data_IF_817616330742
#
_entry.id   IF_817616330742
#
_cell.length_a   1.000
_cell.length_b   1.000
_cell.length_c   1.000
_cell.angle_alpha   90.00
_cell.angle_beta   90.00
_cell.angle_gamma   90.00
#
_symmetry.space_group_name_H-M   'P 1'
#
loop_
_entity.id
_entity.type
_entity.pdbx_description
1 polymer ?
#
# COMPACT_ATOMS: atom_id res chain seq x y z
N UNK A 1 11.17 1.09 19.31
CA UNK A 1 10.68 0.11 18.87
C UNK A 1 10.03 -0.72 20.36
N UNK A 2 11.09 -0.50 21.47
CA UNK A 2 10.67 -1.28 22.49
C UNK A 2 10.08 -0.71 23.37
N UNK A 3 10.28 0.11 23.50
CA UNK A 3 9.55 1.62 24.31
C UNK A 3 7.91 1.55 23.93
N UNK A 4 8.15 1.75 22.40
CA UNK A 4 6.60 2.03 21.86
C UNK A 4 5.73 0.92 22.13
N UNK A 5 6.18 -0.50 22.36
CA UNK A 5 5.19 -1.52 21.92
C UNK A 5 5.05 -2.24 23.96
N UNK A 6 5.64 -1.58 24.72
CA UNK A 6 5.35 -1.83 26.45
C UNK A 6 4.05 -1.25 26.44
N UNK A 7 3.24 -1.64 27.66
CA UNK A 7 1.73 -1.73 27.88
C UNK A 7 2.31 -0.53 28.44
N UNK A 8 3.36 0.78 28.51
CA UNK A 8 3.16 2.08 29.29
C UNK A 8 2.82 3.05 28.64
N UNK A 9 2.94 2.20 27.00
CA UNK A 9 2.96 3.66 26.00
C UNK A 9 1.10 3.59 25.90
N UNK A 10 0.45 4.06 26.17
CA UNK A 10 -1.10 4.34 25.96
C UNK A 10 -1.60 4.90 24.60
N UNK A 11 -0.55 5.04 23.43
CA UNK A 11 -1.26 5.74 22.58
C UNK A 11 -0.73 4.63 21.10
N UNK A 12 -1.34 4.49 20.29
CA UNK A 12 -1.61 3.69 18.83
C UNK A 12 -0.54 4.62 18.23
N UNK A 13 -0.31 4.16 17.40
CA UNK A 13 0.52 5.08 16.09
C UNK A 13 0.31 4.31 14.83
N UNK A 14 0.34 5.31 13.40
CA UNK A 14 0.20 4.68 12.24
C UNK A 14 1.51 4.73 11.37
N UNK A 15 1.29 3.96 10.73
CA UNK A 15 2.72 3.68 9.56
C UNK A 15 1.57 4.01 8.31
N UNK A 16 2.26 4.51 7.28
CA UNK A 16 1.82 4.49 5.84
C UNK A 16 3.02 4.31 4.95
N UNK A 17 3.21 3.22 3.72
CA UNK A 17 4.04 3.21 3.07
C UNK A 17 3.25 3.33 1.70
N UNK A 18 3.88 4.00 0.74
CA UNK A 18 4.04 4.55 -0.33
C UNK A 18 5.16 3.90 -1.64
N UNK A 19 5.14 4.03 -2.60
CA UNK A 19 5.68 3.69 -3.24
C UNK A 19 4.97 2.97 -4.91
N UNK A 20 5.62 3.24 -6.34
CA UNK A 20 5.15 2.70 -7.08
C UNK A 20 5.00 1.50 -7.36
N UNK A 21 4.07 0.93 -8.45
CA UNK A 21 4.04 -1.01 -8.78
C UNK A 21 5.03 -1.50 -9.24
N UNK A 22 5.61 -2.65 -8.28
CA UNK A 22 7.28 -3.58 -8.14
C UNK A 22 8.13 -2.92 -7.64
N UNK A 23 7.77 -1.80 -6.58
CA UNK A 23 8.73 -0.75 -5.72
C UNK A 23 9.26 -1.42 -5.07
N UNK A 24 8.33 -2.39 -4.25
CA UNK A 24 9.02 -3.42 -3.01
C UNK A 24 8.23 -2.83 -2.16
N UNK A 25 7.47 -2.05 -2.22
CA UNK A 25 6.54 -1.85 -0.74
C UNK A 25 6.14 -2.46 -0.11
N UNK A 26 5.29 -3.64 -0.83
CA UNK A 26 4.68 -4.85 0.23
C UNK A 26 5.81 -5.51 0.87
N UNK A 27 6.63 -5.58 0.25
CA UNK A 27 8.02 -7.08 1.02
C UNK A 27 8.34 -5.86 2.13
N UNK A 28 8.76 -4.80 1.87
CA UNK A 28 9.03 -3.73 3.15
C UNK A 28 7.70 -3.99 4.10
N UNK A 29 6.43 -3.84 3.78
CA UNK A 29 5.48 -3.55 4.82
C UNK A 29 5.57 -5.04 5.22
N UNK A 30 5.86 -6.35 4.85
CA UNK A 30 5.60 -7.42 5.64
C UNK A 30 6.78 -7.73 6.50
N UNK A 31 8.14 -7.34 6.11
CA UNK A 31 9.02 -7.60 6.93
C UNK A 31 9.14 -6.26 8.38
N UNK A 32 8.23 -5.50 8.13
CA UNK A 32 8.31 -4.47 8.86
C UNK A 32 6.88 -4.89 10.30
N UNK A 33 6.10 -5.85 9.23
CA UNK A 33 4.87 -6.91 9.95
C UNK A 33 5.48 -7.88 10.88
N UNK A 34 6.15 -8.79 10.02
CA UNK A 34 6.69 -9.45 11.00
C UNK A 34 7.74 -9.34 12.18
N UNK A 35 8.51 -8.20 12.13
CA UNK A 35 9.51 -8.14 12.81
C UNK A 35 8.89 -7.35 14.05
N UNK A 36 7.35 -6.82 14.15
CA UNK A 36 7.01 -6.26 14.81
C UNK A 36 5.80 -7.42 15.80
N UNK A 37 5.72 -8.15 14.64
CA UNK A 37 5.01 -9.35 15.64
C UNK A 37 5.88 -10.50 16.16
N UNK A 38 6.99 -10.72 15.54
CA UNK A 38 7.88 -11.77 16.24
C UNK A 38 8.56 -10.78 17.85
N UNK A 39 8.42 -9.60 17.97
CA UNK A 39 8.59 -8.75 18.88
C UNK A 39 7.81 -9.04 19.98
N UNK A 40 6.30 -8.73 19.67
CA UNK A 40 5.32 -8.96 20.67
C UNK A 40 5.11 -10.37 21.17
N UNK A 41 5.25 -11.25 20.40
CA UNK A 41 5.31 -12.64 20.61
C UNK A 41 6.25 -12.71 21.88
N UNK A 42 8.05 -12.27 21.64
CA UNK A 42 8.72 -12.20 22.70
C UNK A 42 8.20 -12.09 23.95
N UNK A 43 7.46 -10.76 23.81
CA UNK A 43 7.60 -9.77 24.73
C UNK A 43 6.04 -10.16 25.34
N UNK A 44 5.16 -10.83 24.43
CA UNK A 44 3.25 -11.34 25.33
C UNK A 44 2.77 -9.98 24.80
N UNK A 45 2.95 -9.48 23.73
CA UNK A 45 2.12 -7.84 23.68
C UNK A 45 0.58 -8.56 22.46
N UNK A 46 0.10 -8.69 23.19
CA UNK A 46 -1.37 -8.60 22.73
C UNK A 46 -2.05 -7.46 21.30
N UNK A 47 -2.41 -7.70 20.40
CA UNK A 47 -3.16 -6.76 19.10
C UNK A 47 -1.68 -5.72 19.21
N UNK A 48 -0.20 -6.50 18.60
CA UNK A 48 0.58 -5.19 18.43
C UNK A 48 0.41 -4.49 17.19
N UNK A 49 0.16 -5.01 16.15
CA UNK A 49 -0.29 -4.60 14.93
C UNK A 49 -1.59 -5.20 13.79
N UNK A 50 -2.08 -4.26 13.26
CA UNK A 50 -3.13 -3.95 12.57
C UNK A 50 -2.71 -3.84 10.76
N UNK A 51 -2.60 -4.90 9.84
CA UNK A 51 -2.59 -4.29 8.63
C UNK A 51 -4.23 -3.89 7.88
N UNK A 52 -3.67 -2.55 7.23
CA UNK A 52 -4.46 -2.00 6.62
C UNK A 52 -3.98 -2.13 4.75
N UNK A 53 -5.00 -2.96 3.63
CA UNK A 53 -4.23 -2.87 2.22
C UNK A 53 -5.43 -1.66 1.65
N UNK A 54 -4.36 -0.90 0.75
CA UNK A 54 -5.31 0.15 0.44
C UNK A 54 -6.17 -0.43 -0.96
N UNK A 55 -4.97 -1.21 -1.48
CA UNK A 55 -5.87 -1.81 -2.87
C UNK A 55 -7.18 -2.89 -2.15
N UNK A 56 -7.80 -2.54 -1.00
CA UNK A 56 -9.29 -3.31 -0.75
C UNK A 56 -10.19 -2.12 -0.55
N UNK A 57 -9.42 -0.59 -0.93
CA UNK A 57 -10.87 0.46 -1.07
C UNK A 57 -11.18 1.00 -2.83
N UNK A 58 -10.85 0.29 -3.42
CA UNK A 58 -10.60 0.43 -4.75
C UNK A 58 -12.49 0.35 -4.86
N UNK A 59 -13.27 1.21 -5.53
CA UNK A 59 -14.55 1.30 -5.67
C UNK A 59 -15.47 -0.33 -6.25
N UNK A 60 -16.39 -0.74 -6.07
CA UNK A 60 -16.91 -1.41 -6.59
C UNK A 60 -17.19 -0.76 -8.10
N UNK A 61 -17.09 -1.89 -9.22
CA UNK A 61 -17.05 -1.67 -11.19
C UNK A 61 -17.57 -2.26 -11.43
N UNK A 62 -17.64 -3.65 -10.40
CA UNK A 62 -18.60 -4.72 -11.12
C UNK A 62 -19.37 -4.99 -12.62
N UNK A 63 -20.25 -3.90 -12.04
CA UNK A 63 -21.65 -3.76 -12.81
C UNK A 63 -20.65 -2.89 -14.33
N UNK A 64 -19.85 -2.62 -14.28
CA UNK A 64 -19.45 -1.74 -16.06
C UNK A 64 -18.35 -2.69 -16.08
N UNK A 65 -17.89 -3.49 -15.45
CA UNK A 65 -16.70 -4.62 -16.34
C UNK A 65 -17.97 -5.82 -16.91
N UNK A 66 -18.94 -5.95 -16.12
CA UNK A 66 -19.65 -7.05 -16.61
C UNK A 66 -20.56 -6.15 -17.96
N UNK A 67 -20.93 -4.78 -18.07
CA UNK A 67 -21.40 -4.45 -19.25
C UNK A 67 -20.26 -4.29 -20.43
N UNK A 68 -19.00 -4.64 -19.87
CA UNK A 68 -18.05 -4.10 -20.82
C UNK A 68 -17.77 -6.18 -21.46
N UNK A 69 -18.21 -6.49 -20.86
CA UNK A 69 -17.89 -7.91 -21.53
C UNK A 69 -16.51 -8.55 -20.76
N UNK A 70 -15.70 -7.69 -20.42
CA UNK A 70 -14.45 -8.42 -19.67
C UNK A 70 -13.68 -7.08 -18.89
N UNK A 71 -13.06 -7.51 -17.69
CA UNK A 71 -12.15 -6.78 -17.45
C UNK A 71 -11.00 -5.82 -17.95
N UNK A 72 -10.82 -6.63 -19.04
CA UNK A 72 -9.52 -5.88 -20.58
C UNK A 72 -10.28 -4.96 -20.81
N UNK A 73 -11.33 -5.27 -21.18
CA UNK A 73 -12.21 -3.93 -22.10
C UNK A 73 -12.64 -3.21 -20.81
N UNK A 74 -13.34 -3.09 -20.29
CA UNK A 74 -13.18 -2.34 -19.04
C UNK A 74 -12.23 -1.16 -18.37
N UNK A 75 -10.67 -2.24 -18.37
CA UNK A 75 -9.74 -0.82 -18.43
C UNK A 75 -9.14 -0.01 -19.50
N UNK A 76 -9.77 -0.14 -20.61
CA UNK A 76 -9.63 0.79 -21.63
C UNK A 76 -10.13 2.15 -21.85
N UNK A 77 -11.13 2.03 -21.02
CA UNK A 77 -12.27 3.05 -20.23
C UNK A 77 -12.37 3.71 -19.24
N UNK A 78 -11.57 2.80 -17.71
CA UNK A 78 -11.71 3.27 -16.92
C UNK A 78 -10.07 3.23 -16.50
N UNK A 79 -9.73 4.15 -15.92
CA UNK A 79 -8.27 4.76 -15.09
C UNK A 79 -8.46 3.88 -13.53
N UNK A 80 -7.52 2.66 -13.17
CA UNK A 80 -7.81 2.33 -11.84
C UNK A 80 -6.47 2.61 -11.46
N UNK A 81 -5.29 3.32 -11.90
CA UNK A 81 -3.91 4.25 -11.51
C UNK A 81 -3.91 5.22 -11.14
N UNK A 82 -5.10 5.65 -10.52
CA UNK A 82 -5.65 7.27 -10.23
C UNK A 82 -5.96 7.13 -8.63
N UNK A 83 -6.06 8.27 -7.66
CA UNK A 83 -6.17 7.99 -6.31
C UNK A 83 -7.91 8.29 -6.15
N UNK A 84 -8.84 8.52 -7.45
CA UNK A 84 -10.08 8.56 -7.74
C UNK A 84 -10.94 7.57 -7.97
N UNK A 85 -10.01 6.38 -8.09
CA UNK A 85 -10.11 5.11 -8.26
C UNK A 85 -10.71 4.36 -6.78
N UNK A 86 -10.09 4.99 -5.97
CA UNK A 86 -10.64 4.28 -4.40
C UNK A 86 -10.76 5.44 -3.76
N UNK A 87 -11.46 4.95 -2.48
CA UNK A 87 -12.64 5.44 -1.45
C UNK A 87 -11.48 5.89 -0.21
N UNK A 88 -10.32 6.46 -0.69
CA UNK A 88 -9.40 7.03 0.72
C UNK A 88 -9.77 7.60 1.59
N UNK A 89 -10.92 8.22 1.70
CA UNK A 89 -11.49 8.78 3.03
C UNK A 89 -12.18 7.89 3.57
N UNK A 90 -12.95 6.72 3.38
CA UNK A 90 -13.10 6.05 4.01
C UNK A 90 -12.30 4.87 4.56
N UNK A 91 -11.05 5.06 3.85
CA UNK A 91 -9.65 4.34 4.50
C UNK A 91 -9.13 5.20 5.66
N UNK A 92 -9.25 6.27 5.74
CA UNK A 92 -8.64 7.63 6.57
C UNK A 92 -9.63 7.60 7.83
N UNK A 93 -10.89 7.06 7.29
CA UNK A 93 -11.45 7.18 8.84
C UNK A 93 -11.78 5.80 9.37
N UNK A 94 -11.15 4.69 8.77
CA UNK A 94 -10.83 3.43 9.90
C UNK A 94 -9.97 3.35 10.03
N UNK A 95 -8.60 3.93 9.63
CA UNK A 95 -7.43 4.39 10.72
C UNK A 95 -7.58 5.09 11.90
N UNK A 96 -8.27 6.39 11.29
CA UNK A 96 -8.88 7.15 12.35
C UNK A 96 -9.51 6.54 13.79
N UNK A 97 -10.32 5.74 13.64
CA UNK A 97 -11.84 4.98 14.40
C UNK A 97 -10.49 3.44 14.93
N UNK A 98 -9.22 3.37 14.27
CA UNK A 98 -8.48 1.88 15.19
C UNK A 98 -7.55 2.62 16.08
N UNK A 99 -6.85 3.88 15.42
CA UNK A 99 -5.87 4.77 16.04
C UNK A 99 -6.74 5.47 17.85
N UNK A 100 -8.14 5.49 17.76
CA UNK A 100 -9.02 5.87 18.43
C UNK A 100 -9.61 4.62 19.68
N UNK A 101 -9.02 3.55 19.54
CA UNK A 101 -9.93 2.26 20.09
C UNK A 101 -10.81 1.60 19.78
N UNK A 102 -11.21 2.34 18.45
CA UNK A 102 -12.60 1.32 18.24
C UNK A 102 -12.40 0.66 16.71
N UNK A 103 -12.93 -0.79 16.89
CA UNK A 103 -12.63 -1.98 15.93
C UNK A 103 -13.55 -0.96 14.71
N UNK A 104 -13.21 -1.83 13.51
CA UNK A 104 -13.82 -1.57 11.79
C UNK A 104 -14.09 -2.85 11.31
N UNK A 105 -14.87 -2.45 10.46
CA UNK A 105 -15.28 -3.86 9.47
C UNK A 105 -14.65 -3.13 8.33
N UNK A 106 -13.50 -3.28 7.80
CA UNK A 106 -12.48 -3.33 6.24
C UNK A 106 -13.41 -4.43 5.22
N UNK A 107 -13.39 -3.25 3.98
CA UNK A 107 -13.64 -4.08 2.52
C UNK A 107 -13.05 -5.34 2.51
N UNK A 108 -12.84 -5.70 1.56
CA UNK A 108 -12.68 -6.34 0.63
C UNK A 108 -12.91 -6.06 -0.79
N UNK A 109 -11.74 -5.53 -1.84
CA UNK A 109 -11.41 -5.93 -3.39
C UNK A 109 -11.07 -6.93 -3.93
N UNK A 110 -12.01 -7.44 -4.60
CA UNK A 110 -11.43 -8.76 -5.43
C UNK A 110 -10.49 -7.93 -6.87
N UNK A 111 -9.24 -8.35 -6.44
CA UNK A 111 -8.12 -8.05 -7.62
C UNK A 111 -8.19 -9.39 -8.89
N UNK A 112 -9.26 -10.32 -9.30
CA UNK A 112 -9.00 -11.15 -9.84
C UNK A 112 -9.82 -11.28 -11.28
N UNK A 113 -10.29 -9.82 -11.18
CA UNK A 113 -10.64 -8.97 -12.25
C UNK A 113 -12.21 -8.99 -12.50
N UNK A 114 -13.03 -9.19 -11.19
CA UNK A 114 -14.37 -8.85 -11.22
C UNK A 114 -14.53 -7.55 -10.94
N UNK A 115 -13.50 -6.65 -10.55
CA UNK A 115 -13.93 -5.67 -9.66
C UNK A 115 -15.20 -5.58 -8.97
N UNK A 116 -15.12 -6.27 -8.41
CA UNK A 116 -15.92 -6.48 -6.87
C UNK A 116 -15.54 -5.92 -5.49
N UNK A 117 -16.03 -5.01 -5.48
CA UNK A 117 -15.49 -4.96 -3.30
C UNK A 117 -16.87 -5.11 -2.81
N UNK A 118 -16.43 -5.72 -1.80
CA UNK A 118 -17.92 -6.14 -0.84
C UNK A 118 -17.40 -6.11 1.07
N UNK A 119 -18.25 -5.03 1.57
CA UNK A 119 -18.22 -4.00 2.44
C UNK A 119 -18.22 -4.71 3.88
N UNK A 120 -17.76 -4.44 4.71
CA UNK A 120 -17.84 -5.06 6.04
C UNK A 120 -17.59 -6.48 6.23
N UNK A 121 -16.36 -6.35 5.57
CA UNK A 121 -16.38 -8.31 5.47
C UNK A 121 -15.23 -8.67 6.57
N UNK A 122 -14.43 -7.91 6.79
CA UNK A 122 -13.13 -8.06 7.82
C UNK A 122 -13.09 -7.28 8.83
N UNK A 123 -13.05 -7.76 10.15
CA UNK A 123 -12.97 -7.66 11.28
C UNK A 123 -11.96 -7.15 11.45
N UNK A 124 -11.13 -5.79 12.26
CA UNK A 124 -10.04 -5.11 12.09
C UNK A 124 -10.29 -4.73 13.82
N UNK A 125 -9.63 -4.92 14.31
CA UNK A 125 -9.20 -5.03 15.88
C UNK A 125 -8.10 -3.42 16.30
N UNK A 126 -8.36 -2.47 16.99
CA UNK A 126 -7.75 -1.91 17.46
C UNK A 126 -6.03 -2.69 18.03
N UNK A 127 -4.72 -1.63 17.44
CA UNK A 127 -4.06 -2.27 18.14
C UNK A 127 -2.66 -1.21 18.22
N UNK A 128 -1.84 -1.34 18.82
CA UNK A 128 -0.41 -0.69 18.96
C UNK A 128 0.05 -0.08 17.75
N UNK A 129 0.26 -0.24 16.80
CA UNK A 129 0.58 -0.53 15.33
C UNK A 129 -0.48 -0.45 14.43
N UNK A 130 -0.94 0.32 13.47
CA UNK A 130 -1.73 0.45 12.28
C UNK A 130 -0.93 0.97 11.54
N UNK A 131 -1.08 -0.60 10.46
CA UNK A 131 -0.04 -0.06 9.42
C UNK A 131 -0.67 -0.05 7.68
N UNK A 132 -0.27 0.60 6.51
CA UNK A 132 -1.16 0.99 5.37
C UNK A 132 0.18 0.75 4.35
N UNK A 133 0.21 0.04 3.48
CA UNK A 133 0.56 0.17 2.23
C UNK A 133 -0.63 0.08 0.84
N UNK A 134 0.44 0.83 -0.29
CA UNK A 134 -0.05 1.36 -1.50
C UNK A 134 0.26 2.23 -2.45
N UNK A 135 -0.17 1.91 -3.60
CA UNK A 135 -0.07 3.40 -4.67
C UNK A 135 -0.34 4.64 -3.69
N UNK A 136 -1.11 4.87 -3.42
CA UNK A 136 -1.39 5.80 -3.17
C UNK A 136 -2.04 6.30 -1.54
N UNK A 137 -1.11 5.43 -0.59
CA UNK A 137 -0.76 5.59 0.64
C UNK A 137 -0.99 6.99 1.17
N UNK A 138 0.22 7.76 0.71
CA UNK A 138 0.46 9.20 0.91
C UNK A 138 0.29 10.22 0.20
N UNK A 139 -1.19 10.24 -0.54
CA UNK A 139 -1.56 10.97 -1.68
C UNK A 139 -2.57 12.21 -0.05
N UNK A 140 -2.64 13.64 -0.61
CA UNK A 140 -3.49 14.61 0.30
C UNK A 140 -4.50 14.22 1.05
N UNK A 141 -5.31 13.08 0.43
CA UNK A 141 -7.39 12.71 0.94
C UNK A 141 -6.59 12.08 2.45
N UNK A 142 -5.38 11.18 2.81
CA UNK A 142 -4.84 10.21 3.76
C UNK A 142 -3.85 10.21 4.30
N UNK A 143 -3.15 11.03 3.41
CA UNK A 143 -1.64 11.26 4.84
C UNK A 143 -1.35 11.78 6.10
N UNK A 144 -2.10 12.59 5.86
CA UNK A 144 -2.85 13.06 7.73
C UNK A 144 -3.25 12.09 8.68
N UNK A 145 -3.63 10.88 8.04
CA UNK A 145 -3.85 9.64 8.77
C UNK A 145 -2.87 8.92 8.99
N UNK A 146 -1.69 9.55 9.20
CA UNK A 146 -0.41 8.66 9.48
C UNK A 146 0.60 9.71 10.19
N UNK A 147 1.06 8.63 11.36
CA UNK A 147 2.05 9.32 12.60
C UNK A 147 3.35 9.50 11.80
N UNK A 148 3.76 7.98 10.80
CA UNK A 148 4.92 7.81 10.02
C UNK A 148 4.63 7.22 8.55
N UNK A 149 5.38 8.00 7.97
CA UNK A 149 5.50 8.05 6.32
C UNK A 149 6.75 7.24 5.81
N UNK A 150 6.64 6.35 4.84
CA UNK A 150 7.33 5.74 4.37
C UNK A 150 7.42 5.75 3.07
N UNK A 151 8.26 6.39 1.85
CA UNK A 151 8.13 5.95 0.16
C UNK A 151 9.52 4.87 0.07
N UNK A 152 8.90 3.61 -0.11
CA UNK A 152 9.69 3.01 -1.14
C UNK A 152 9.84 3.60 -2.84
N UNK A 153 11.24 4.05 -3.26
CA UNK A 153 11.93 4.34 -4.37
C UNK A 153 12.62 2.96 -4.71
N UNK A 154 12.93 2.78 -5.63
CA UNK A 154 13.52 2.03 -6.75
C UNK A 154 13.98 2.08 -8.19
N UNK A 155 15.61 2.00 -8.65
CA UNK A 155 15.91 2.64 -9.70
C UNK A 155 15.02 2.01 -10.58
N UNK A 156 14.85 2.91 -11.79
CA UNK A 156 14.20 2.06 -13.11
C UNK A 156 14.27 0.87 -13.81
N UNK A 157 15.71 0.39 -13.77
CA UNK A 157 16.02 -0.56 -14.03
C UNK A 157 15.45 -2.00 -13.40
N UNK A 158 15.64 -2.03 -12.16
CA UNK A 158 15.22 -3.04 -11.00
C UNK A 158 13.72 -2.97 -10.65
N UNK A 159 12.73 -1.62 -11.15
CA UNK A 159 11.13 -1.98 -11.32
C UNK A 159 10.76 -2.38 -12.61
N UNK A 160 12.04 -2.06 -13.64
CA UNK A 160 11.11 -2.65 -14.87
C UNK A 160 11.48 -4.32 -14.99
N UNK A 161 12.58 -4.95 -14.62
CA UNK A 161 12.51 -6.15 -14.18
C UNK A 161 11.61 -6.82 -13.62
N UNK A 162 11.24 -6.45 -12.57
CA UNK A 162 10.10 -6.59 -11.80
C UNK A 162 8.91 -6.45 -12.21
N UNK A 163 8.39 -5.53 -12.87
CA UNK A 163 7.26 -5.37 -13.70
C UNK A 163 7.27 -6.43 -14.99
N UNK A 164 8.01 -7.10 -15.61
CA UNK A 164 7.78 -7.54 -16.74
C UNK A 164 8.06 -9.15 -15.84
N UNK A 165 8.26 -9.10 -14.78
CA UNK A 165 8.14 -10.63 -14.23
C UNK A 165 7.12 -10.68 -13.48
N UNK A 166 6.75 -9.72 -13.32
CA UNK A 166 5.09 -10.02 -12.65
C UNK A 166 4.07 -10.07 -13.64
N UNK A 167 3.86 -9.35 -15.05
CA UNK A 167 3.09 -9.45 -15.93
C UNK A 167 2.84 -10.95 -16.60
N UNK A 168 4.89 -11.69 -16.42
CA UNK A 168 4.53 -12.86 -17.00
C UNK A 168 3.72 -13.64 -16.33
N UNK A 169 4.00 -13.44 -14.77
CA UNK A 169 3.45 -14.59 -13.99
C UNK A 169 1.57 -14.31 -14.06
N UNK A 170 1.32 -12.98 -14.21
CA UNK A 170 -0.53 -12.37 -14.64
C UNK A 170 -1.21 -12.82 -16.07
N UNK A 171 0.40 -13.82 -16.72
CA UNK A 171 -0.28 -13.88 -18.00
C UNK A 171 -0.99 -12.40 -18.66
N UNK A 172 0.18 -11.08 -19.00
CA UNK A 172 -0.08 -10.20 -19.66
C UNK A 172 -0.14 -9.98 -21.00
N UNK A 173 0.76 -10.98 -21.72
CA UNK A 173 1.37 -11.24 -23.04
C UNK A 173 1.62 -9.93 -23.74
N UNK A 174 1.15 -9.42 -24.92
CA UNK A 174 1.27 -8.62 -25.48
C UNK A 174 1.15 -7.27 -24.93
N UNK A 175 0.28 -7.04 -24.15
CA UNK A 175 -0.48 -6.15 -22.91
C UNK A 175 0.71 -5.44 -21.94
N UNK A 176 1.52 -5.89 -22.08
CA UNK A 176 2.39 -5.97 -20.53
C UNK A 176 3.05 -4.55 -20.73
N UNK A 177 3.63 -3.88 -21.90
CA UNK A 177 4.26 -3.13 -23.01
C UNK A 177 2.81 -1.73 -22.33
N UNK A 178 2.12 -1.26 -22.78
CA UNK A 178 1.55 -0.71 -22.85
C UNK A 178 0.56 -0.66 -21.58
N UNK A 179 0.52 -1.42 -20.32
CA UNK A 179 0.02 -1.54 -18.59
C UNK A 179 1.14 -1.13 -18.24
N UNK A 180 2.60 -1.22 -18.77
CA UNK A 180 3.71 -0.67 -18.11
C UNK A 180 3.90 1.33 -18.33
N UNK A 181 3.59 1.42 -19.43
CA UNK A 181 3.79 2.67 -19.89
C UNK A 181 2.70 3.69 -19.01
N UNK A 182 1.60 2.89 -19.58
CA UNK A 182 0.36 3.75 -18.55
C UNK A 182 1.05 4.10 -16.46
N UNK A 183 0.98 2.38 -16.43
CA UNK A 183 1.70 2.89 -14.83
C UNK A 183 2.86 3.46 -14.35
N UNK A 184 3.63 3.56 -15.42
CA UNK A 184 5.11 4.52 -15.21
C UNK A 184 4.27 6.20 -14.99
N UNK A 185 3.72 6.49 -16.09
CA UNK A 185 3.13 7.81 -16.53
C UNK A 185 2.40 8.26 -15.44
N UNK A 186 1.37 7.33 -14.48
CA UNK A 186 0.62 7.27 -13.42
C UNK A 186 1.37 8.09 -12.56
N UNK A 187 2.19 6.69 -12.32
CA UNK A 187 3.25 6.99 -10.92
C UNK A 187 4.08 8.46 -10.74
N UNK A 188 4.67 9.14 -12.15
CA UNK A 188 5.00 10.29 -12.12
C UNK A 188 3.55 11.50 -11.66
N UNK A 189 2.66 11.13 -11.98
CA UNK A 189 1.83 12.37 -12.18
C UNK A 189 1.32 12.25 -10.23
N UNK A 190 0.81 10.75 -9.84
CA UNK A 190 0.35 10.83 -8.82
C UNK A 190 0.90 10.11 -7.35
N UNK A 191 2.23 9.41 -7.49
CA UNK A 191 2.97 8.70 -6.60
C UNK A 191 4.17 9.33 -6.61
N UNK A 192 5.04 9.53 -7.44
CA UNK A 192 6.51 10.11 -7.09
C UNK A 192 6.12 11.58 -6.40
N UNK A 193 5.51 12.76 -6.41
CA UNK A 193 5.24 13.70 -5.76
C UNK A 193 5.33 13.61 -4.17
N UNK A 194 4.51 12.34 -3.93
CA UNK A 194 4.31 12.01 -2.78
C UNK A 194 5.39 11.45 -2.00
N UNK A 195 6.76 11.57 -2.41
CA UNK A 195 7.64 11.15 -1.65
C UNK A 195 7.64 12.22 -0.74
N UNK A 196 7.95 13.83 -1.29
CA UNK A 196 8.13 14.70 -0.58
C UNK A 196 7.61 14.88 0.89
N UNK A 197 6.46 13.77 1.22
CA UNK A 197 5.55 13.73 2.15
C UNK A 197 6.23 12.82 3.30
N UNK A 198 6.61 12.01 2.56
CA UNK A 198 7.70 10.66 3.29
C UNK A 198 8.81 11.11 4.31
N UNK A 199 8.54 10.25 6.11
CA UNK A 199 9.49 11.10 6.74
C UNK A 199 10.88 10.41 6.77
N UNK A 200 10.47 9.38 5.53
CA UNK A 200 11.95 8.52 5.48
C UNK A 200 11.72 7.85 3.59
N UNK A 201 12.43 8.44 2.98
CA UNK A 201 12.65 7.39 1.98
C UNK A 201 13.45 6.06 1.67
N UNK A 202 13.02 4.85 1.18
CA UNK A 202 14.06 4.11 0.82
C UNK A 202 14.38 3.74 -0.71
N UNK A 203 15.60 3.98 -0.96
CA UNK A 203 15.95 3.73 -2.09
C UNK A 203 16.31 2.03 -2.14
N UNK A 204 16.07 1.35 -3.61
CA UNK A 204 16.46 0.01 -3.46
C UNK A 204 17.44 -0.17 -5.12
N UNK A 205 18.36 -0.01 -4.78
CA UNK A 205 19.55 -0.28 -5.93
C UNK A 205 20.24 -1.20 -6.09
N UNK A 206 20.69 -1.54 -7.24
CA UNK A 206 21.70 -2.67 -7.59
C UNK A 206 22.82 -1.73 -7.52
N UNK A 207 23.89 -2.55 -6.80
CA UNK A 207 25.39 -2.47 -6.43
C UNK A 207 26.28 -3.85 -6.47
N UNK A 208 26.70 -3.82 -7.90
CA UNK A 208 27.81 -4.61 -8.29
C UNK A 208 27.15 -5.72 -8.51
N UNK A 209 26.07 -5.79 -8.49
CA UNK A 209 24.67 -7.32 -8.84
C UNK A 209 24.00 -7.80 -7.75
N UNK A 210 24.17 -6.67 -6.96
CA UNK A 210 23.63 -7.14 -5.13
C UNK A 210 22.76 -6.07 -5.13
N UNK A 211 21.61 -6.39 -4.34
CA UNK A 211 20.44 -5.68 -4.13
C UNK A 211 20.66 -5.27 -2.60
N UNK A 212 20.53 -4.10 -2.72
CA UNK A 212 20.83 -3.10 -1.37
C UNK A 212 20.01 -1.58 -1.31
N UNK A 213 19.58 -1.50 -0.22
CA UNK A 213 18.75 -0.37 0.71
C UNK A 213 19.15 0.74 0.64
N UNK A 214 19.62 1.97 0.05
CA UNK A 214 19.88 2.83 0.95
C UNK A 214 18.77 3.86 1.86
N UNK A 215 18.94 4.14 2.91
CA UNK A 215 18.02 5.19 3.56
C UNK A 215 18.07 6.68 3.29
N UNK A 216 17.39 7.59 3.43
CA UNK A 216 16.98 8.75 3.53
C UNK A 216 16.18 9.66 4.51
N UNK A 217 16.85 9.95 5.29
CA UNK A 217 15.69 10.98 6.30
C UNK A 217 15.16 11.86 5.59
N UNK A 218 14.40 12.64 5.99
CA UNK A 218 13.69 13.87 5.92
C UNK A 218 14.53 14.82 7.14
N UNK A 219 15.42 15.47 6.92
CA UNK A 219 15.99 15.83 8.21
C UNK A 219 15.18 17.88 8.07
N UNK A 220 14.36 17.54 8.98
CA UNK A 220 13.66 18.89 9.36
C UNK A 220 14.31 20.13 9.80
#
# INVERSE_FOLDING_TARGET
MALFLSNNITRSCSIGIAGETASGKSTIAFDIINTIQNFAEEYCIENAITRINTDDYYYDRSDMVKKAGSFAEFAKHYDLDVPEALELELMKTHIKSLLFGNKVYLPEYDMSGTAIRRDNVKLALPSKIIISEGLFTLTDKVVDAFDFKIFVAVSHNIQKERFYKRAAERDLGDSADEVYENASTKAKTHIHPTASKADIILLLMSVKGELNYELFFRIW
#
